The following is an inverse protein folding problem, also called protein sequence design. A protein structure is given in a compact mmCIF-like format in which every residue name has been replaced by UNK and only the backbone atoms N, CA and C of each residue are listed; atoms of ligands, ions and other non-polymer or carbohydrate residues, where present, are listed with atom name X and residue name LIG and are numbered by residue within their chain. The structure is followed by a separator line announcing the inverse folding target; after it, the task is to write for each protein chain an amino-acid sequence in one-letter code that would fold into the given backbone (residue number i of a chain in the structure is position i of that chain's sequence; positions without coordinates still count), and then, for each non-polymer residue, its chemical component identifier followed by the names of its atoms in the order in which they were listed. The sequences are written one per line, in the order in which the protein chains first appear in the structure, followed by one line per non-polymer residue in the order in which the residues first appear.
data_IF_426258494560
#
_entry.id   IF_426258494560
#
_cell.length_a   1.000
_cell.length_b   1.000
_cell.length_c   1.000
_cell.angle_alpha   90.00
_cell.angle_beta   90.00
_cell.angle_gamma   90.00
#
_symmetry.space_group_name_H-M   'P 1'
#
loop_
_entity.id
_entity.type
_entity.pdbx_description
1 polymer ?
#
# COMPACT_ATOMS: atom_id res chain seq x y z
N UNK A 1 26.53 12.57 -15.68
CA UNK A 1 26.31 12.73 -16.70
C UNK A 1 24.91 13.39 -17.00
N UNK A 2 24.91 14.98 -17.66
CA UNK A 2 23.68 15.91 -17.36
C UNK A 2 23.02 15.27 -18.55
N UNK A 3 21.35 14.79 -18.20
CA UNK A 3 20.39 14.04 -19.33
C UNK A 3 20.14 15.35 -20.20
N UNK A 4 20.27 15.08 -21.44
CA UNK A 4 20.06 15.52 -22.87
C UNK A 4 18.40 16.06 -22.77
N UNK A 5 17.80 17.02 -23.45
CA UNK A 5 16.82 17.38 -23.77
C UNK A 5 16.03 16.19 -23.97
N UNK A 6 15.96 15.57 -25.10
CA UNK A 6 15.22 14.35 -25.57
C UNK A 6 14.96 13.48 -24.37
N UNK A 7 16.05 13.11 -23.62
CA UNK A 7 16.02 12.47 -22.23
C UNK A 7 14.71 12.83 -21.27
N UNK A 8 15.11 13.96 -21.12
CA UNK A 8 14.76 14.78 -20.24
C UNK A 8 13.12 14.85 -20.58
N UNK A 9 12.24 14.87 -21.84
CA UNK A 9 11.33 14.42 -22.40
C UNK A 9 11.03 12.91 -22.33
N UNK A 10 11.61 12.27 -22.36
CA UNK A 10 10.96 11.10 -22.13
C UNK A 10 10.77 10.40 -21.04
N UNK A 11 11.99 10.67 -20.12
CA UNK A 11 11.76 10.63 -18.21
C UNK A 11 10.13 11.11 -18.22
N UNK A 12 9.69 12.65 -18.58
CA UNK A 12 8.70 13.47 -18.62
C UNK A 12 7.42 12.41 -19.16
N UNK A 13 7.34 12.30 -20.02
CA UNK A 13 6.25 11.17 -20.64
C UNK A 13 6.08 10.03 -20.18
N UNK A 14 6.81 8.96 -19.93
CA UNK A 14 7.33 7.85 -18.42
C UNK A 14 6.56 7.97 -17.28
N UNK A 15 6.44 9.11 -16.59
CA UNK A 15 6.13 9.45 -15.51
C UNK A 15 4.68 9.50 -16.02
N UNK A 16 4.69 10.51 -16.26
CA UNK A 16 2.91 11.37 -16.90
C UNK A 16 2.27 9.66 -17.41
N UNK A 17 2.58 8.92 -17.90
CA UNK A 17 1.85 8.00 -18.37
C UNK A 17 1.71 6.78 -17.00
N UNK A 18 2.60 6.90 -16.03
CA UNK A 18 2.74 6.38 -15.26
C UNK A 18 1.53 6.74 -14.42
N UNK A 19 1.96 7.98 -14.23
CA UNK A 19 0.88 8.78 -13.16
C UNK A 19 -0.81 8.50 -13.67
N UNK A 20 -1.00 9.05 -14.70
CA UNK A 20 -2.24 8.46 -15.66
C UNK A 20 -2.95 7.38 -15.22
N UNK A 21 -2.12 6.03 -15.04
CA UNK A 21 -2.88 4.93 -14.86
C UNK A 21 -2.73 4.51 -13.27
N UNK A 22 -1.83 5.16 -12.40
CA UNK A 22 -1.80 4.97 -11.05
C UNK A 22 -2.93 5.04 -10.60
N UNK A 23 -3.24 4.20 -9.00
CA UNK A 23 -4.13 4.50 -8.07
C UNK A 23 -3.43 5.13 -7.10
N UNK A 24 -2.62 5.14 -6.83
CA UNK A 24 -1.58 6.08 -5.49
C UNK A 24 -0.16 6.32 -5.92
N UNK A 25 0.38 7.59 -5.31
CA UNK A 25 1.84 7.13 -5.33
C UNK A 25 1.83 7.83 -4.09
N UNK A 26 3.42 7.26 -3.93
CA UNK A 26 4.14 7.26 -2.57
C UNK A 26 5.70 8.17 -2.75
N UNK A 27 5.82 9.33 -2.04
CA UNK A 27 7.72 9.70 -2.40
C UNK A 27 7.99 9.64 -0.81
N UNK A 28 9.39 8.98 -0.59
CA UNK A 28 10.11 8.74 -0.04
C UNK A 28 11.75 9.14 -0.02
N UNK A 29 12.31 9.45 1.45
CA UNK A 29 13.44 9.83 1.15
C UNK A 29 14.56 8.74 0.74
N UNK A 30 15.76 8.45 0.02
CA UNK A 30 16.16 7.69 -0.02
C UNK A 30 17.47 7.26 0.34
N UNK A 31 17.76 9.24 1.18
CA UNK A 31 19.09 9.34 0.57
C UNK A 31 19.96 8.52 2.26
N UNK A 32 21.03 7.86 1.61
CA UNK A 32 22.03 6.62 2.45
C UNK A 32 21.73 6.04 1.99
N UNK A 33 20.67 5.35 1.79
CA UNK A 33 20.81 3.79 0.97
C UNK A 33 21.58 3.65 -0.29
N UNK A 34 22.15 2.48 0.02
CA UNK A 34 23.21 1.38 -0.85
C UNK A 34 22.65 1.06 -2.09
N UNK A 35 23.60 1.00 -3.31
CA UNK A 35 23.18 0.08 -4.22
C UNK A 35 22.23 -1.00 -4.50
N UNK A 36 23.11 -1.93 -3.47
CA UNK A 36 22.11 -3.33 -3.34
C UNK A 36 20.77 -2.93 -2.79
N UNK A 37 20.71 -2.28 -1.54
CA UNK A 37 19.28 -1.90 -0.77
C UNK A 37 18.72 -1.28 -1.73
N UNK A 38 18.75 -0.69 -2.55
CA UNK A 38 18.32 0.44 -3.62
C UNK A 38 17.82 -1.10 -4.72
N UNK A 39 18.55 -1.50 -5.34
CA UNK A 39 18.46 -3.04 -6.11
C UNK A 39 17.53 -4.00 -5.94
N UNK A 40 17.58 -3.92 -4.60
CA UNK A 40 16.46 -5.07 -3.63
C UNK A 40 14.94 -4.68 -3.65
N UNK A 41 14.79 -3.08 -3.07
CA UNK A 41 13.97 -2.76 -3.55
C UNK A 41 13.10 -2.42 -4.67
N UNK A 42 13.83 -2.26 -5.60
CA UNK A 42 13.44 -2.13 -7.25
C UNK A 42 12.86 -3.99 -7.32
N UNK A 43 13.25 -4.61 -7.02
CA UNK A 43 12.86 -6.12 -7.32
C UNK A 43 11.41 -6.43 -6.33
N UNK A 44 11.69 -5.94 -4.94
CA UNK A 44 10.79 -6.41 -4.32
C UNK A 44 9.10 -5.51 -5.06
N UNK A 45 9.58 -4.36 -5.34
CA UNK A 45 8.39 -3.43 -6.02
C UNK A 45 7.75 -3.75 -7.35
N UNK A 46 8.93 -4.28 -8.06
CA UNK A 46 8.10 -5.07 -9.64
C UNK A 46 7.38 -6.32 -8.93
N UNK A 47 7.85 -7.24 -8.20
CA UNK A 47 7.34 -8.16 -7.63
C UNK A 47 5.68 -7.76 -7.01
N UNK A 48 5.30 -6.57 -6.35
CA UNK A 48 4.45 -5.92 -5.96
C UNK A 48 3.09 -4.98 -6.77
N UNK A 49 3.62 -5.50 -8.28
CA UNK A 49 2.94 -4.39 -8.78
C UNK A 49 3.03 -2.41 -8.66
N UNK A 50 4.70 -2.44 -8.06
CA UNK A 50 4.88 -0.98 -8.30
C UNK A 50 5.64 -0.33 -8.98
N UNK A 51 5.54 0.63 -9.20
CA UNK A 51 6.77 1.12 -10.40
C UNK A 51 7.27 1.78 -9.56
N UNK A 52 8.64 2.18 -8.98
CA UNK A 52 9.59 2.72 -8.87
C UNK A 52 10.67 3.41 -9.89
N UNK A 53 10.73 4.60 -9.04
CA UNK A 53 11.46 5.99 -10.18
C UNK A 53 12.01 6.82 -9.12
N UNK A 54 13.73 6.70 -9.90
CA UNK A 54 14.41 8.21 -9.22
C UNK A 54 14.24 9.11 -10.16
N UNK A 55 13.95 10.64 -10.14
CA UNK A 55 13.62 11.44 -11.25
C UNK A 55 13.89 12.49 -10.55
N UNK A 56 14.28 13.73 -11.21
CA UNK A 56 14.66 15.22 -11.09
C UNK A 56 13.25 15.83 -10.35
N UNK A 57 13.10 16.04 -9.20
CA UNK A 57 11.93 17.09 -9.18
C UNK A 57 11.39 17.91 -10.00
N UNK A 58 11.98 18.94 -10.50
CA UNK A 58 11.83 19.40 -11.57
C UNK A 58 11.01 18.91 -12.72
N UNK A 59 11.97 17.53 -13.33
CA UNK A 59 10.75 17.10 -14.02
C UNK A 59 9.43 16.43 -13.39
N UNK A 60 9.38 15.67 -12.30
CA UNK A 60 8.22 15.06 -11.83
C UNK A 60 7.27 16.21 -11.83
N UNK A 61 7.23 17.40 -11.47
CA UNK A 61 6.65 18.49 -11.37
C UNK A 61 6.35 18.74 -12.96
N UNK A 62 6.96 18.51 -13.45
CA UNK A 62 5.86 18.87 -14.97
C UNK A 62 5.34 17.89 -15.69
N UNK A 63 5.51 16.39 -15.00
CA UNK A 63 5.26 15.34 -15.57
C UNK A 63 3.94 15.23 -14.20
N UNK A 64 3.86 15.68 -13.45
CA UNK A 64 2.06 15.23 -12.47
C UNK A 64 1.25 16.57 -13.08
N UNK A 65 1.62 17.47 -14.09
CA UNK A 65 1.02 18.67 -14.28
C UNK A 65 -0.41 18.37 -15.22
N UNK A 66 -1.36 18.96 -14.55
CA UNK A 66 -2.81 18.05 -15.30
C UNK A 66 -2.84 16.33 -15.00
N UNK A 67 -2.75 16.23 -13.94
CA UNK A 67 -3.02 14.53 -13.57
C UNK A 67 -3.65 14.96 -12.06
N UNK A 68 -4.07 13.29 -11.55
CA UNK A 68 -4.87 13.47 -10.18
C UNK A 68 -3.37 13.93 -9.28
N UNK A 69 -2.25 13.66 -9.46
CA UNK A 69 -1.02 14.13 -8.53
C UNK A 69 -0.22 14.92 -8.58
N UNK A 70 -0.89 16.15 -9.35
CA UNK A 70 -0.43 18.19 -9.19
C UNK A 70 -0.51 18.11 -7.57
N UNK A 71 -1.82 17.89 -6.85
CA UNK A 71 -1.03 18.17 -5.44
C UNK A 71 -0.25 17.75 -4.70
N UNK A 72 1.06 16.73 -5.25
CA UNK A 72 2.44 16.43 -4.61
C UNK A 72 3.07 18.05 -5.23
N UNK A 73 3.12 18.82 -6.06
CA UNK A 73 4.30 19.48 -6.76
C UNK A 73 4.22 20.52 -5.67
N UNK A 74 4.71 21.03 -4.84
CA UNK A 74 4.67 22.02 -3.61
C UNK A 74 5.76 21.26 -2.46
N UNK A 75 5.18 19.58 -2.76
CA UNK A 75 5.78 18.98 -1.26
C UNK A 75 6.73 18.13 -2.10
N UNK A 76 7.39 18.24 -3.33
CA UNK A 76 8.70 17.68 -3.72
C UNK A 76 9.73 18.14 -3.32
N UNK A 77 10.21 18.08 -2.45
CA UNK A 77 11.63 18.68 -2.15
C UNK A 77 12.29 17.77 -1.57
N UNK A 78 13.79 17.68 -2.27
CA UNK A 78 14.72 16.89 -1.65
C UNK A 78 15.13 15.41 -2.29
N UNK A 79 15.86 14.84 -2.15
CA UNK A 79 15.95 13.65 -2.96
C UNK A 79 14.99 12.67 -2.82
N UNK A 80 13.88 12.43 -3.65
CA UNK A 80 12.90 11.65 -3.77
C UNK A 80 12.84 10.74 -4.40
N UNK A 81 12.33 9.08 -3.53
CA UNK A 81 12.24 8.09 -4.87
C UNK A 81 10.88 8.39 -5.07
N UNK A 82 9.96 8.12 -6.07
CA UNK A 82 8.78 7.76 -6.33
C UNK A 82 8.27 6.77 -6.52
N UNK A 83 8.00 5.61 -5.93
CA UNK A 83 6.43 4.71 -6.28
C UNK A 83 5.42 4.60 -6.69
N UNK A 84 4.66 4.41 -7.66
CA UNK A 84 3.19 3.99 -8.17
C UNK A 84 2.89 2.97 -7.98
N UNK A 85 1.90 2.65 -7.30
CA UNK A 85 1.01 1.77 -7.04
C UNK A 85 0.17 1.69 -8.70
N UNK A 86 0.09 0.08 -9.17
CA UNK A 86 -0.55 0.58 -10.78
C UNK A 86 -2.38 -0.40 -10.14
N UNK A 87 -2.12 -1.55 -9.59
CA UNK A 87 -3.44 -2.44 -9.27
C UNK A 87 -3.69 -2.32 -8.17
N UNK A 88 -2.69 -1.88 -7.06
CA UNK A 88 -3.62 -2.02 -5.89
C UNK A 88 -3.02 -0.11 -5.10
N UNK A 89 -3.63 0.14 -4.32
CA UNK A 89 -3.88 1.41 -3.75
C UNK A 89 -3.02 1.31 -2.32
N UNK A 90 -2.56 0.25 -1.88
CA UNK A 90 -1.81 -0.22 -0.77
C UNK A 90 -0.59 -0.52 -0.84
N UNK A 91 -0.17 -1.14 -2.19
CA UNK A 91 1.03 -1.60 -2.11
C UNK A 91 2.57 -0.61 -2.17
N UNK A 92 1.92 0.18 -2.83
CA UNK A 92 3.15 0.87 -2.79
C UNK A 92 3.85 1.73 -0.90
N UNK A 93 2.39 1.94 -0.09
CA UNK A 93 2.24 1.99 0.99
C UNK A 93 2.85 1.13 1.63
N UNK A 94 2.30 -0.32 1.38
CA UNK A 94 3.11 -1.83 2.26
C UNK A 94 4.25 -1.69 1.92
N UNK A 95 5.03 -1.42 0.64
CA UNK A 95 6.48 -2.10 -0.09
C UNK A 95 7.49 -0.77 0.78
N UNK A 96 7.08 0.16 1.15
CA UNK A 96 7.80 1.26 1.40
C UNK A 96 7.66 1.30 3.01
N UNK A 97 6.48 1.30 3.48
CA UNK A 97 6.62 0.24 5.01
C UNK A 97 7.38 -0.57 5.69
N UNK A 98 7.22 -1.41 4.87
CA UNK A 98 8.29 -3.13 4.99
C UNK A 98 9.60 -2.38 5.39
N UNK A 99 10.37 -2.07 4.12
CA UNK A 99 11.21 -1.79 3.40
C UNK A 99 12.18 -0.83 4.46
N UNK A 100 11.12 0.27 5.04
CA UNK A 100 11.43 1.17 6.60
C UNK A 100 11.83 0.70 7.42
N UNK A 101 10.96 -0.57 7.71
CA UNK A 101 11.14 -1.60 9.06
C UNK A 101 12.37 -1.90 8.80
N UNK A 102 13.50 -2.65 8.12
CA UNK A 102 14.53 -3.19 7.74
C UNK A 102 15.36 -2.18 7.69
N UNK A 103 15.51 -0.89 7.06
CA UNK A 103 16.21 0.00 6.53
C UNK A 103 15.76 1.34 7.16
N UNK A 104 16.10 2.10 8.26
CA UNK A 104 15.58 3.36 8.99
C UNK A 104 16.33 4.41 8.03
N UNK A 105 17.06 4.41 6.96
CA UNK A 105 17.24 5.44 6.16
C UNK A 105 16.24 5.87 5.14
N UNK A 106 15.37 5.01 4.25
CA UNK A 106 14.26 5.06 3.95
C UNK A 106 12.63 5.57 4.38
N UNK A 107 12.91 7.25 4.64
CA UNK A 107 11.83 7.83 4.92
C UNK A 107 10.71 8.34 4.20
N UNK A 108 9.67 7.64 4.32
CA UNK A 108 8.33 8.01 3.83
C UNK A 108 8.10 9.77 4.06
N UNK A 109 8.13 10.37 3.11
CA UNK A 109 7.40 11.63 3.52
C UNK A 109 6.01 12.31 2.53
N UNK A 110 5.87 11.43 1.71
CA UNK A 110 4.25 11.79 1.38
C UNK A 110 3.78 10.74 0.28
N UNK A 111 2.65 10.92 0.64
CA UNK A 111 1.51 9.75 0.20
C UNK A 111 0.41 10.47 -0.72
N UNK A 112 -0.05 10.55 -1.95
CA UNK A 112 -0.80 10.64 -2.86
C UNK A 112 -1.96 9.99 -3.32
N UNK A 113 -3.47 10.53 -3.14
CA UNK A 113 -4.30 8.96 -3.29
C UNK A 113 -5.34 9.77 -3.75
N UNK A 114 -6.10 9.16 -4.76
CA UNK A 114 -7.44 10.20 -5.31
C UNK A 114 -7.41 11.59 -5.16
N UNK A 115 -6.18 12.41 -5.59
CA UNK A 115 -6.06 13.63 -5.25
C UNK A 115 -5.69 14.31 -4.46
N UNK A 116 -6.01 13.73 -3.43
CA UNK A 116 -5.28 14.02 -1.83
C UNK A 116 -3.91 13.74 -1.33
N UNK A 117 -3.24 15.06 -0.93
CA UNK A 117 -2.36 14.72 -0.08
C UNK A 117 -2.34 14.11 1.28
N UNK A 118 -1.31 13.16 1.45
CA UNK A 118 -1.58 12.54 2.87
C UNK A 118 -0.03 12.68 3.63
N UNK A 119 0.18 13.12 4.03
CA UNK A 119 1.70 12.78 5.24
C UNK A 119 1.75 11.66 5.71
N UNK A 120 3.29 11.60 5.95
CA UNK A 120 3.49 10.03 6.16
C UNK A 120 3.28 9.38 7.32
N UNK A 121 2.46 10.26 8.28
CA UNK A 121 1.69 9.81 9.36
C UNK A 121 0.34 8.65 8.82
N UNK A 122 -0.13 8.62 7.89
CA UNK A 122 -1.22 8.28 7.06
C UNK A 122 -0.64 6.81 6.58
N UNK A 123 0.27 7.00 6.17
CA UNK A 123 0.99 6.03 5.61
C UNK A 123 0.68 4.71 6.28
N UNK A 124 0.20 4.34 7.54
CA UNK A 124 0.09 2.77 8.25
C UNK A 124 -1.24 2.96 8.19
N UNK A 125 -2.43 4.00 7.63
CA UNK A 125 -3.57 3.62 7.68
C UNK A 125 -3.62 2.80 6.00
N UNK A 126 -2.84 3.74 5.06
CA UNK A 126 -3.05 3.05 3.43
C UNK A 126 -2.29 2.02 3.45
N UNK A 127 -1.24 1.39 3.99
CA UNK A 127 -0.43 0.27 4.16
C UNK A 127 -1.68 -0.62 4.65
N UNK A 128 -2.53 -0.62 5.40
CA UNK A 128 -3.65 -1.86 5.86
C UNK A 128 -5.02 -1.45 4.86
N UNK A 129 -5.11 -0.65 3.95
CA UNK A 129 -6.00 -1.00 3.20
C UNK A 129 -6.13 -2.42 2.36
N UNK A 130 -7.16 -2.93 1.88
CA UNK A 130 -7.39 -4.47 1.81
C UNK A 130 -7.20 -4.07 0.12
N UNK A 131 -6.67 -5.90 -0.45
CA UNK A 131 -6.83 -5.43 -2.35
C UNK A 131 -7.91 -5.62 -2.16
N UNK A 132 -8.05 -5.56 -3.84
CA UNK A 132 -9.74 -5.26 -4.49
C UNK A 132 -10.45 -6.61 -4.25
N UNK A 133 -9.34 -7.91 -4.41
CA UNK A 133 -10.32 -8.81 -4.48
C UNK A 133 -11.21 -9.08 -3.03
N UNK A 134 -10.12 -8.80 -1.99
CA UNK A 134 -9.88 -9.06 -0.46
C UNK A 134 -11.31 -7.92 0.10
N UNK A 135 -11.09 -7.20 -0.79
CA UNK A 135 -12.17 -5.57 -0.50
C UNK A 135 -13.73 -6.52 -0.83
N UNK A 136 -13.77 -7.25 -1.61
CA UNK A 136 -14.96 -7.67 -2.48
C UNK A 136 -15.13 -9.25 -1.81
N UNK A 137 -14.19 -10.07 -0.92
CA UNK A 137 -14.76 -10.85 -0.11
C UNK A 137 -15.25 -10.86 1.51
N UNK A 138 -14.71 -9.40 1.85
CA UNK A 138 -14.94 -8.47 3.11
C UNK A 138 -16.33 -7.73 2.97
N UNK A 139 -16.62 -7.86 1.69
CA UNK A 139 -18.01 -7.02 1.60
C UNK A 139 -19.41 -8.11 1.73
N UNK A 140 -18.91 -9.34 0.32
CA UNK A 140 -19.75 -10.39 0.19
C UNK A 140 -19.77 -11.16 1.97
N UNK A 141 -18.83 -10.87 2.61
CA UNK A 141 -18.65 -11.14 4.17
C UNK A 141 -19.98 -10.77 4.70
N UNK A 142 -19.99 -9.55 5.08
CA UNK A 142 -20.56 -8.77 5.88
C UNK A 142 -22.12 -8.61 5.23
N UNK A 143 -22.22 -8.89 4.21
CA UNK A 143 -23.33 -9.14 3.64
C UNK A 143 -24.20 -10.33 4.03
N UNK A 144 -23.53 -11.37 3.62
CA UNK A 144 -23.64 -12.75 4.63
C UNK A 144 -23.93 -12.76 5.90
N UNK A 145 -22.85 -12.34 6.75
CA UNK A 145 -22.81 -12.04 8.20
C UNK A 145 -24.36 -12.08 8.75
N UNK A 146 -25.90 -11.36 8.87
CA UNK A 146 -26.67 -11.54 9.31
C UNK A 146 -27.18 -12.57 9.50
N UNK A 147 -27.30 -13.38 8.27
CA UNK A 147 -27.72 -14.58 7.90
C UNK A 147 -27.11 -15.64 8.70
N UNK A 148 -25.71 -15.69 8.52
CA UNK A 148 -25.15 -16.77 9.29
C UNK A 148 -24.60 -16.63 10.71
N UNK A 149 -25.10 -15.45 11.17
CA UNK A 149 -25.18 -15.12 12.95
C UNK A 149 -26.57 -15.91 13.50
N UNK A 150 -27.77 -15.70 12.32
CA UNK A 150 -29.10 -16.12 12.69
C UNK A 150 -28.63 -17.67 12.84
N UNK A 151 -28.58 -18.07 11.92
CA UNK A 151 -28.48 -19.62 11.89
C UNK A 151 -27.53 -19.92 13.17
N UNK A 152 -26.78 -19.61 13.40
CA UNK A 152 -25.86 -19.84 14.17
C UNK A 152 -26.44 -19.53 15.95
N UNK A 153 -27.48 -18.92 15.99
CA UNK A 153 -27.87 -18.59 17.16
C UNK A 153 -29.28 -20.01 17.04
N UNK A 154 -29.55 -20.25 16.29
CA UNK A 154 -30.67 -20.80 16.25
C UNK A 154 -29.51 -22.22 16.85
N UNK A 155 -28.96 -22.88 16.31
CA UNK A 155 -27.89 -24.39 16.51
C UNK A 155 -27.31 -23.88 17.48
N UNK A 156 -26.92 -22.85 18.80
CA UNK A 156 -26.26 -22.88 19.66
C UNK A 156 -26.74 -23.47 20.70
N UNK A 157 -28.14 -23.58 21.21
CA UNK A 157 -28.62 -24.27 22.55
C UNK A 157 -28.10 -25.64 22.21
N UNK A 158 -28.10 -26.23 21.04
CA UNK A 158 -27.97 -27.77 20.48
C UNK A 158 -26.25 -28.23 21.31
N UNK A 159 -25.67 -26.88 20.64
CA UNK A 159 -24.40 -27.50 20.89
C UNK A 159 -23.95 -27.24 22.20
N UNK A 160 -24.32 -25.98 23.01
CA UNK A 160 -24.03 -25.31 24.19
C UNK A 160 -24.38 -27.38 24.90
N UNK A 161 -25.60 -27.39 25.18
CA UNK A 161 -25.93 -28.95 25.90
C UNK A 161 -25.04 -29.69 25.77
N UNK A 162 -24.52 -30.10 24.34
CA UNK A 162 -23.19 -31.34 24.11
C UNK A 162 -22.04 -30.78 24.81
N UNK A 163 -21.61 -29.78 25.16
CA UNK A 163 -20.60 -29.04 25.27
C UNK A 163 -20.68 -28.97 26.73
N UNK A 164 -21.62 -28.66 27.64
CA UNK A 164 -21.83 -29.15 29.07
C UNK A 164 -21.89 -30.56 29.53
N UNK A 165 -22.29 -31.16 28.65
CA UNK A 165 -22.73 -32.26 29.01
C UNK A 165 -21.25 -33.32 28.95
N UNK A 166 -20.27 -32.95 27.88
CA UNK A 166 -19.02 -33.04 27.27
C UNK A 166 -18.13 -32.52 28.83
N UNK A 167 -18.14 -31.09 29.53
CA UNK A 167 -16.97 -30.98 30.08
C UNK A 167 -17.44 -31.67 31.59
N UNK A 168 -19.05 -32.19 32.08
CA UNK A 168 -19.20 -32.76 32.97
C UNK A 168 -18.38 -34.17 32.65
N UNK A 169 -18.66 -34.65 32.11
CA UNK A 169 -18.03 -36.00 31.99
C UNK A 169 -16.80 -36.23 31.93
N UNK A 170 -15.69 -34.90 31.07
CA UNK A 170 -14.61 -34.69 31.64
C UNK A 170 -13.94 -34.51 33.25
N UNK A 171 -14.73 -33.65 33.28
CA UNK A 171 -14.47 -33.38 35.50
C UNK A 171 -14.86 -34.59 35.77
N UNK A 172 -15.67 -35.83 35.62
CA UNK A 172 -16.29 -36.99 36.30
C UNK A 172 -14.83 -37.95 36.17
N UNK A 173 -14.21 -37.51 34.87
CA UNK A 173 -13.06 -38.43 34.53
C UNK A 173 -11.84 -38.06 35.19
N UNK A 174 -11.56 -36.86 35.64
CA UNK A 174 -10.26 -36.03 36.04
C UNK A 174 -10.56 -36.13 37.80
N UNK A 175 -11.62 -36.39 38.30
CA UNK A 175 -11.40 -36.53 40.21
C UNK A 175 -11.20 -38.18 39.75
#
# INVERSE_FOLDING_TARGET
MALNLEQKKAVVAEVAEVANKALAAVAAEYRGLTVEEMTELRVKAREGGVFVKVAKNTLVRRAVEGTEYECMQEALTGPLLLAFSMDDPGAAARLVKDYSKDHDKLIAKLVAVGGQLYDASELERLSKLPTYEQAIAILMGVMKAPIEKFVRTLAEPHAKLVRTVAAVRDAKQAA
#
